data_IF_086637787852
#
_entry.id   IF_086637787852
#
_cell.length_a   1.000
_cell.length_b   1.000
_cell.length_c   1.000
_cell.angle_alpha   90.00
_cell.angle_beta   90.00
_cell.angle_gamma   90.00
#
_symmetry.space_group_name_H-M   'P 1'
#
loop_
_entity.id
_entity.type
_entity.pdbx_description
1 polymer ?
#
# COMPACT_ATOMS: atom_id res chain seq x y z
N UNK A 1 12.39 15.98 13.49
CA UNK A 1 11.20 15.08 14.37
C UNK A 1 12.80 14.73 15.33
N UNK A 2 13.70 15.29 15.43
CA UNK A 2 14.98 14.89 16.80
C UNK A 2 14.81 13.74 16.47
N UNK A 3 14.91 13.26 15.02
CA UNK A 3 15.16 11.81 15.14
C UNK A 3 16.42 10.90 15.85
N UNK A 4 15.85 10.40 16.85
CA UNK A 4 16.86 9.77 17.73
C UNK A 4 18.02 8.53 17.58
N UNK A 5 17.82 8.39 15.95
CA UNK A 5 18.72 7.13 15.25
C UNK A 5 19.65 8.43 14.49
N UNK A 6 21.19 8.17 14.86
CA UNK A 6 22.58 8.13 14.29
C UNK A 6 22.35 6.63 13.06
N UNK A 7 22.20 5.86 14.20
CA UNK A 7 21.55 4.47 13.19
C UNK A 7 20.66 3.77 12.95
N UNK A 8 20.06 3.41 12.10
CA UNK A 8 18.53 2.96 11.40
C UNK A 8 19.21 1.56 11.03
N UNK A 9 18.13 0.74 11.15
CA UNK A 9 18.13 -0.62 10.81
C UNK A 9 17.02 -0.52 9.46
N UNK A 10 17.82 -0.42 8.23
CA UNK A 10 17.15 -0.71 6.95
C UNK A 10 16.78 -2.10 6.58
N UNK A 11 15.58 -2.36 6.94
CA UNK A 11 15.25 -4.10 6.32
C UNK A 11 14.64 -3.97 4.70
N UNK A 12 14.84 -4.47 4.44
CA UNK A 12 14.67 -4.41 2.68
C UNK A 12 14.19 -5.79 2.57
N UNK A 13 12.73 -5.97 2.67
CA UNK A 13 11.77 -6.97 2.33
C UNK A 13 12.17 -7.41 0.99
N UNK A 14 13.19 -7.37 0.28
CA UNK A 14 12.71 -6.89 -1.00
C UNK A 14 13.16 -7.65 -2.30
N UNK A 15 12.09 -8.35 -3.08
CA UNK A 15 12.09 -9.14 -4.51
C UNK A 15 11.73 -8.26 -5.54
N UNK A 16 11.21 -7.27 -5.19
CA UNK A 16 10.92 -6.63 -6.94
C UNK A 16 12.26 -5.26 -7.23
N UNK A 17 11.88 -5.30 -8.49
CA UNK A 17 13.12 -3.99 -9.25
C UNK A 17 12.76 -2.71 -8.35
N UNK A 18 11.66 -2.25 -8.51
CA UNK A 18 10.61 -1.23 -7.44
C UNK A 18 11.64 -0.40 -6.38
N UNK A 19 11.46 -1.40 -5.85
CA UNK A 19 11.52 -1.39 -4.28
C UNK A 19 13.24 -1.44 -3.70
N UNK A 20 13.98 -2.35 -4.83
CA UNK A 20 15.47 -1.96 -4.74
C UNK A 20 15.83 -0.69 -5.28
N UNK A 21 15.26 -0.09 -6.20
CA UNK A 21 15.82 1.46 -6.87
C UNK A 21 15.19 2.43 -6.27
N UNK A 22 14.32 2.42 -4.98
CA UNK A 22 13.70 3.03 -3.65
C UNK A 22 14.10 3.14 -2.49
N UNK A 23 15.15 1.97 -2.23
CA UNK A 23 15.77 1.57 -1.32
C UNK A 23 17.34 2.53 -1.74
N UNK A 24 17.80 2.46 -2.84
CA UNK A 24 18.96 2.84 -3.30
C UNK A 24 18.83 4.58 -3.25
N UNK A 25 17.89 4.71 -3.38
CA UNK A 25 17.76 6.30 -3.35
C UNK A 25 17.44 6.72 -2.26
N UNK A 26 16.67 6.26 -0.95
CA UNK A 26 17.20 6.19 0.25
C UNK A 26 18.30 6.32 0.89
N UNK A 27 19.40 5.14 0.41
CA UNK A 27 20.62 4.92 0.86
C UNK A 27 21.22 6.53 0.59
N UNK A 28 21.30 7.37 -0.47
CA UNK A 28 22.17 8.41 -0.91
C UNK A 28 21.20 9.58 0.17
N UNK A 29 19.98 9.98 0.50
CA UNK A 29 19.23 10.54 0.67
C UNK A 29 19.48 10.95 2.21
N UNK A 30 19.58 9.78 2.86
CA UNK A 30 20.08 9.05 4.20
C UNK A 30 21.64 9.76 4.73
N UNK A 31 22.49 9.25 3.42
CA UNK A 31 23.99 9.57 3.62
C UNK A 31 23.87 11.53 3.56
N UNK A 32 23.38 12.09 2.69
CA UNK A 32 23.02 13.47 2.48
C UNK A 32 22.47 13.85 3.70
N UNK A 33 21.93 13.78 4.88
CA UNK A 33 21.15 13.81 6.11
C UNK A 33 21.82 13.27 7.41
N UNK A 34 23.84 12.91 6.88
CA UNK A 34 23.87 12.28 8.21
C UNK A 34 23.95 11.20 8.73
N UNK A 35 22.56 10.54 8.19
CA UNK A 35 22.19 8.92 8.80
C UNK A 35 22.91 8.10 8.35
N UNK A 36 22.81 6.95 9.23
CA UNK A 36 23.57 5.98 9.23
C UNK A 36 22.89 4.81 9.26
N UNK A 37 23.29 3.40 8.50
CA UNK A 37 22.44 2.44 7.87
C UNK A 37 23.27 1.09 8.71
N UNK A 38 23.08 0.77 9.76
CA UNK A 38 23.43 -0.22 10.79
C UNK A 38 23.75 -1.62 10.19
N UNK A 39 22.68 -2.02 9.36
CA UNK A 39 21.89 -3.01 8.55
C UNK A 39 21.49 -2.82 7.39
N UNK A 40 21.68 -3.63 6.72
CA UNK A 40 20.25 -4.15 5.46
C UNK A 40 20.64 -5.34 4.85
N UNK A 41 19.06 -5.88 5.34
CA UNK A 41 18.59 -7.43 5.25
C UNK A 41 18.38 -7.49 4.33
N UNK A 42 18.27 -8.13 3.05
CA UNK A 42 17.34 -8.55 2.46
C UNK A 42 16.53 -10.41 2.29
N UNK A 43 15.25 -10.13 2.49
CA UNK A 43 14.62 -11.21 2.18
C UNK A 43 14.33 -12.23 0.56
N UNK A 44 15.79 -13.06 0.78
CA UNK A 44 15.59 -13.82 -0.29
C UNK A 44 15.03 -15.24 -0.34
N UNK A 45 13.79 -15.29 -1.33
CA UNK A 45 13.27 -16.31 -1.51
C UNK A 45 13.28 -17.09 -2.74
N UNK A 46 13.66 -18.66 -2.43
CA UNK A 46 14.15 -19.08 -4.11
C UNK A 46 12.87 -19.79 -4.54
N UNK A 47 12.09 -19.78 -4.19
CA UNK A 47 9.84 -19.68 -4.84
C UNK A 47 9.49 -19.59 -3.81
N UNK A 48 8.30 -18.85 -3.97
CA UNK A 48 6.77 -18.78 -3.61
C UNK A 48 7.15 -17.52 -2.24
N UNK A 49 6.74 -18.18 -1.67
CA UNK A 49 6.57 -17.38 -0.23
C UNK A 49 7.61 -18.01 1.08
N UNK A 50 8.71 -16.28 1.40
CA UNK A 50 9.45 -17.34 2.27
C UNK A 50 8.96 -17.75 3.55
N UNK A 51 9.66 -18.71 4.33
CA UNK A 51 9.47 -19.54 5.08
C UNK A 51 9.31 -18.83 6.45
N UNK A 52 9.02 -19.19 7.75
CA UNK A 52 9.22 -18.55 9.00
C UNK A 52 10.79 -18.60 9.40
N UNK A 53 11.60 -19.80 8.99
CA UNK A 53 13.17 -19.35 9.53
C UNK A 53 13.76 -18.22 8.77
N UNK A 54 13.41 -17.49 7.32
CA UNK A 54 13.94 -16.43 6.69
C UNK A 54 13.44 -15.21 7.32
N UNK A 55 12.13 -15.07 8.37
CA UNK A 55 12.02 -14.20 8.73
C UNK A 55 12.85 -13.84 10.00
N UNK A 56 12.92 -15.38 11.20
CA UNK A 56 13.47 -15.30 12.18
C UNK A 56 14.90 -14.99 12.20
N UNK A 57 15.60 -15.19 11.32
CA UNK A 57 16.76 -14.77 10.61
C UNK A 57 17.20 -13.64 10.47
N UNK A 58 16.50 -13.22 9.91
CA UNK A 58 16.53 -11.37 9.72
C UNK A 58 16.19 -10.69 11.18
N UNK A 59 15.52 -10.97 12.20
CA UNK A 59 14.65 -10.28 13.01
C UNK A 59 16.48 -10.68 14.07
N UNK A 60 16.83 -11.98 14.19
CA UNK A 60 18.00 -12.22 15.00
C UNK A 60 19.35 -11.44 14.55
N UNK A 61 19.19 -11.24 13.11
CA UNK A 61 20.07 -10.04 12.69
C UNK A 61 20.16 -8.60 13.24
N UNK A 62 19.03 -8.59 13.10
CA UNK A 62 18.53 -6.73 13.34
C UNK A 62 18.76 -6.48 14.59
N UNK A 63 18.55 -7.92 15.78
CA UNK A 63 18.67 -7.96 17.14
C UNK A 63 20.21 -7.39 17.80
N UNK A 64 21.27 -7.98 16.99
CA UNK A 64 22.78 -8.24 16.97
C UNK A 64 22.69 -6.40 16.92
N UNK A 65 22.04 -5.36 16.31
CA UNK A 65 22.42 -4.57 16.76
C UNK A 65 21.80 -3.43 17.59
N UNK A 66 22.37 -3.28 18.68
CA UNK A 66 21.75 -2.92 20.02
C UNK A 66 21.49 -1.42 19.88
N UNK A 67 22.32 -0.90 19.17
CA UNK A 67 22.01 0.99 19.13
C UNK A 67 21.40 1.07 17.55
N UNK A 68 20.74 0.35 17.00
CA UNK A 68 19.74 0.53 16.20
C UNK A 68 18.61 0.03 16.27
N UNK A 69 17.42 1.25 16.85
CA UNK A 69 16.10 0.53 17.00
C UNK A 69 14.83 1.02 16.33
N UNK A 70 15.31 1.79 15.64
CA UNK A 70 14.57 2.57 14.16
C UNK A 70 15.16 1.45 12.83
N UNK A 71 13.39 0.84 12.57
CA UNK A 71 13.49 0.26 11.41
C UNK A 71 12.47 0.75 10.19
N UNK A 72 13.50 0.91 8.65
CA UNK A 72 12.65 1.53 7.62
C UNK A 72 12.15 0.23 7.10
N UNK A 73 11.35 -0.37 6.49
CA UNK A 73 10.59 -1.54 5.93
C UNK A 73 10.01 -1.24 4.87
N UNK A 74 10.70 -1.54 3.62
CA UNK A 74 10.19 -1.59 2.43
C UNK A 74 9.29 -2.89 2.08
N UNK A 75 8.46 -3.70 1.82
CA UNK A 75 7.99 -4.54 1.29
C UNK A 75 6.32 -4.65 1.55
N UNK A 76 5.99 -5.70 0.86
CA UNK A 76 4.24 -5.98 0.93
C UNK A 76 4.09 -6.68 1.88
N UNK A 77 2.27 -5.90 2.52
CA UNK A 77 1.65 -6.47 3.35
C UNK A 77 1.97 -7.84 4.15
N UNK A 78 2.14 -8.95 3.17
CA UNK A 78 2.42 -10.23 3.49
C UNK A 78 4.22 -10.28 3.93
N UNK A 79 4.85 -9.81 3.93
CA UNK A 79 5.99 -10.02 3.60
C UNK A 79 6.37 -9.28 5.55
N UNK A 80 5.86 -8.40 5.54
CA UNK A 80 5.73 -7.31 6.79
C UNK A 80 5.18 -7.98 8.05
N UNK A 81 4.19 -8.36 7.16
CA UNK A 81 3.37 -9.79 8.48
C UNK A 81 4.24 -10.47 9.06
N UNK A 82 5.16 -11.42 7.97
CA UNK A 82 5.54 -12.34 8.44
C UNK A 82 6.97 -12.03 9.44
N UNK A 83 7.43 -10.72 9.35
CA UNK A 83 8.63 -10.00 10.19
C UNK A 83 8.16 -9.70 11.55
N UNK A 84 6.43 -9.27 11.16
CA UNK A 84 6.21 -9.30 13.12
C UNK A 84 6.00 -10.19 13.59
N UNK A 85 5.43 -11.19 12.82
CA UNK A 85 5.27 -13.09 13.75
C UNK A 85 6.79 -12.83 14.15
N UNK A 86 7.96 -12.88 13.71
CA UNK A 86 9.30 -13.11 13.45
C UNK A 86 9.41 -12.83 14.85
N UNK A 87 9.20 -11.47 15.06
CA UNK A 87 9.90 -10.39 16.37
C UNK A 87 8.84 -10.68 17.39
N UNK A 88 7.60 -10.94 17.48
CA UNK A 88 6.78 -11.73 18.40
C UNK A 88 7.51 -13.19 19.07
N UNK A 89 8.15 -13.94 17.88
CA UNK A 89 8.83 -14.96 18.30
C UNK A 89 9.99 -14.88 19.07
N UNK A 90 10.39 -14.12 18.42
CA UNK A 90 12.00 -13.92 19.32
C UNK A 90 11.76 -12.67 20.78
N UNK A 91 10.58 -12.54 21.36
CA UNK A 91 10.13 -11.88 22.38
C UNK A 91 10.62 -10.13 22.24
N UNK A 92 10.82 -9.32 20.99
CA UNK A 92 11.08 -8.34 20.51
C UNK A 92 10.22 -7.28 20.23
N UNK A 93 9.06 -7.51 20.97
CA UNK A 93 7.98 -6.49 20.51
C UNK A 93 7.92 -5.33 20.70
N UNK A 94 8.43 -4.81 21.81
CA UNK A 94 8.68 -3.55 22.15
C UNK A 94 10.16 -2.46 21.73
N UNK A 95 10.81 -3.44 21.09
CA UNK A 95 12.42 -3.25 20.51
C UNK A 95 12.64 -2.53 19.56
N UNK A 96 11.57 -2.61 18.76
CA UNK A 96 11.72 -1.49 17.25
C UNK A 96 10.78 -0.18 17.14
N UNK A 97 11.33 0.47 16.50
CA UNK A 97 10.60 1.77 16.07
C UNK A 97 10.55 1.66 14.41
N UNK A 98 9.11 1.41 13.76
CA UNK A 98 9.19 1.01 12.67
C UNK A 98 8.53 2.06 11.59
N UNK A 99 9.43 2.41 10.37
CA UNK A 99 9.05 3.48 9.08
C UNK A 99 8.56 2.55 8.10
N UNK A 100 6.72 2.35 7.92
CA UNK A 100 6.30 1.86 6.71
C UNK A 100 6.50 2.36 5.23
N UNK A 101 6.93 1.86 4.96
CA UNK A 101 6.74 2.22 2.94
C UNK A 101 4.79 2.17 3.09
N UNK A 102 4.35 2.24 1.65
CA UNK A 102 3.05 2.48 1.37
C UNK A 102 2.78 0.87 1.29
N UNK A 103 3.45 0.50 0.88
CA UNK A 103 3.56 -1.57 0.58
C UNK A 103 2.90 -1.89 1.52
N UNK A 104 2.61 -1.74 2.97
CA UNK A 104 2.40 -1.89 3.93
C UNK A 104 1.69 -1.27 4.92
N UNK A 105 1.39 -0.18 4.77
CA UNK A 105 0.73 0.84 5.22
C UNK A 105 -0.79 0.77 5.30
N UNK A 106 -1.66 1.00 6.75
CA UNK A 106 -2.92 0.77 7.34
C UNK A 106 -3.58 -0.62 6.53
N UNK A 107 -2.78 -1.60 6.20
CA UNK A 107 -3.10 -2.97 5.57
C UNK A 107 -3.43 -3.90 6.94
N UNK A 108 -4.65 -4.00 6.88
CA UNK A 108 -5.27 -5.15 8.11
C UNK A 108 -4.43 -6.42 8.18
N UNK A 109 -3.94 -6.83 7.32
CA UNK A 109 -3.30 -8.33 6.79
C UNK A 109 -1.97 -7.47 8.02
N UNK A 110 -1.28 -6.84 7.99
CA UNK A 110 -0.42 -5.97 8.60
C UNK A 110 -0.57 -6.22 10.35
N UNK A 111 -1.58 -5.29 10.98
CA UNK A 111 -1.76 -5.35 11.96
C UNK A 111 -2.55 -5.79 12.89
N UNK A 112 -2.98 -6.85 12.24
CA UNK A 112 -4.50 -7.88 12.86
C UNK A 112 -3.86 -8.88 13.41
N UNK A 113 -4.15 -8.99 14.34
CA UNK A 113 -3.38 -10.37 15.28
C UNK A 113 -1.53 -9.94 15.29
N UNK A 114 -1.05 -8.72 15.03
CA UNK A 114 0.33 -8.28 15.15
C UNK A 114 -0.05 -6.78 16.36
N UNK A 115 -0.82 -6.11 16.52
CA UNK A 115 -0.98 -4.96 17.04
C UNK A 115 -0.14 -4.58 17.90
N UNK A 116 0.36 -5.54 19.06
CA UNK A 116 2.18 -4.99 19.72
C UNK A 116 2.80 -5.03 18.91
N UNK A 117 3.45 -5.96 17.95
CA UNK A 117 4.78 -5.53 17.35
C UNK A 117 4.65 -4.40 16.49
N UNK A 118 3.33 -4.25 15.91
CA UNK A 118 3.10 -2.69 15.19
C UNK A 118 2.90 -1.45 15.62
N UNK A 119 3.07 -1.32 17.04
CA UNK A 119 2.95 -0.25 18.01
C UNK A 119 3.34 0.82 17.77
N UNK A 120 3.40 1.81 17.60
CA UNK A 120 4.47 2.92 17.45
C UNK A 120 4.75 3.22 16.01
N UNK A 121 4.43 2.57 14.76
CA UNK A 121 4.95 2.31 13.83
C UNK A 121 4.31 3.90 12.63
N UNK A 122 5.21 4.41 12.58
CA UNK A 122 5.38 5.94 11.84
C UNK A 122 5.03 5.29 10.06
N UNK A 123 4.18 5.61 9.12
CA UNK A 123 3.95 4.98 7.63
C UNK A 123 3.20 6.10 6.95
N UNK A 124 3.86 6.14 5.68
CA UNK A 124 3.16 6.85 4.25
C UNK A 124 2.18 5.91 3.77
N UNK A 125 1.09 6.44 3.45
CA UNK A 125 -0.21 6.16 2.95
C UNK A 125 -0.90 7.15 1.70
N UNK A 126 -0.91 6.69 0.69
CA UNK A 126 -1.12 7.42 -0.58
C UNK A 126 -2.73 7.93 -0.10
N UNK A 127 -2.34 9.53 -0.65
CA UNK A 127 -3.32 10.26 -0.06
C UNK A 127 -4.36 10.21 -1.58
N UNK A 128 -5.88 9.25 -1.26
CA UNK A 128 -6.92 9.20 -2.30
C UNK A 128 -8.42 9.62 -1.18
N UNK A 129 -8.92 9.87 -2.79
CA UNK A 129 -10.35 9.87 -2.32
C UNK A 129 -10.97 9.42 -2.41
N UNK A 130 -12.81 8.58 -1.75
CA UNK A 130 -13.61 8.03 -2.31
C UNK A 130 -14.06 8.13 -3.71
N UNK A 131 -14.09 7.82 -4.20
CA UNK A 131 -14.93 8.02 -6.08
C UNK A 131 -16.42 7.50 -6.11
N UNK A 132 -16.84 8.88 -6.05
CA UNK A 132 -18.11 9.06 -6.51
C UNK A 132 -19.42 7.90 -6.83
N UNK A 133 -19.95 7.18 -6.27
CA UNK A 133 -21.09 6.05 -6.90
C UNK A 133 -20.46 4.59 -7.41
N UNK A 134 -19.21 4.48 -6.60
CA UNK A 134 -18.62 3.47 -6.53
C UNK A 134 -18.87 2.26 -5.43
N UNK A 135 -19.08 2.85 -4.60
CA UNK A 135 -19.60 2.05 -3.61
C UNK A 135 -21.32 1.67 -3.82
N UNK A 136 -22.02 2.37 -4.04
CA UNK A 136 -23.47 2.08 -4.71
C UNK A 136 -23.81 1.45 -5.84
N UNK A 137 -22.68 1.51 -6.44
CA UNK A 137 -22.30 0.57 -7.80
C UNK A 137 -22.66 -0.66 -7.30
N UNK A 138 -21.08 -1.09 -6.36
CA UNK A 138 -20.52 -2.61 -6.20
C UNK A 138 -21.54 -2.72 -5.40
N UNK A 139 -22.03 -2.24 -4.11
CA UNK A 139 -23.11 -3.03 -3.16
C UNK A 139 -24.35 -3.61 -3.73
N UNK A 140 -24.58 -3.19 -5.43
CA UNK A 140 -26.13 -3.23 -6.00
C UNK A 140 -25.26 -4.39 -6.79
N UNK A 141 -24.02 -5.31 -6.58
CA UNK A 141 -23.65 -6.02 -7.34
C UNK A 141 -23.94 -7.53 -7.35
N UNK A 142 -25.04 -8.19 -7.93
CA UNK A 142 -25.01 -9.60 -7.89
C UNK A 142 -24.24 -10.58 -8.65
N UNK A 143 -24.60 -11.95 -8.34
CA UNK A 143 -23.32 -13.08 -9.14
C UNK A 143 -24.28 -13.36 -9.98
N UNK A 144 -25.92 -12.64 -10.18
CA UNK A 144 -26.80 -12.81 -11.23
C UNK A 144 -26.54 -11.73 -12.25
N UNK A 145 -26.47 -10.51 -11.63
CA UNK A 145 -26.38 -9.02 -12.91
C UNK A 145 -24.84 -9.65 -13.04
N UNK A 146 -23.95 -9.75 -12.21
CA UNK A 146 -22.26 -9.61 -13.08
C UNK A 146 -21.71 -10.75 -13.65
N UNK A 147 -22.62 -10.91 -14.66
CA UNK A 147 -21.99 -12.03 -15.49
C UNK A 147 -20.60 -12.09 -16.67
N UNK A 148 -19.80 -10.38 -16.44
CA UNK A 148 -18.54 -9.65 -16.93
C UNK A 148 -17.86 -10.51 -16.20
N UNK A 149 -17.45 -10.83 -14.84
CA UNK A 149 -16.62 -10.73 -13.91
C UNK A 149 -16.08 -12.29 -13.47
N UNK A 150 -15.20 -13.21 -14.51
CA UNK A 150 -14.92 -14.43 -13.97
C UNK A 150 -15.10 -15.06 -12.48
N UNK A 151 -14.58 -14.01 -11.76
CA UNK A 151 -14.18 -13.95 -10.57
C UNK A 151 -15.16 -13.68 -9.55
N UNK A 152 -16.44 -13.41 -10.14
CA UNK A 152 -17.36 -12.80 -9.22
C UNK A 152 -17.93 -13.69 -8.17
N UNK A 153 -18.33 -15.33 -8.94
CA UNK A 153 -18.78 -16.24 -7.98
C UNK A 153 -17.64 -16.30 -6.89
N UNK A 154 -16.49 -17.07 -7.27
CA UNK A 154 -15.61 -17.07 -6.36
C UNK A 154 -15.17 -15.96 -5.32
N UNK A 155 -15.24 -14.54 -5.56
CA UNK A 155 -15.52 -14.04 -4.43
C UNK A 155 -16.83 -14.22 -3.81
N UNK A 156 -18.20 -14.41 -4.08
CA UNK A 156 -19.46 -14.46 -3.56
C UNK A 156 -19.20 -15.49 -2.66
N UNK A 157 -18.89 -16.79 -2.79
CA UNK A 157 -18.19 -17.84 -1.92
C UNK A 157 -17.13 -17.36 -1.21
N UNK A 158 -16.30 -16.83 -1.11
CA UNK A 158 -15.67 -16.74 -0.06
C UNK A 158 -15.87 -15.64 0.87
N UNK A 159 -16.99 -14.72 0.64
CA UNK A 159 -17.81 -13.37 1.32
C UNK A 159 -18.81 -14.26 2.02
N UNK A 160 -19.37 -15.23 1.43
CA UNK A 160 -20.62 -15.10 2.33
C UNK A 160 -20.23 -16.38 2.74
N UNK A 161 -19.08 -17.50 2.83
CA UNK A 161 -19.16 -18.49 3.23
C UNK A 161 -19.51 -19.72 3.05
N UNK A 162 -20.10 -19.53 1.54
CA UNK A 162 -21.22 -20.61 0.87
C UNK A 162 -21.02 -20.99 -0.29
N UNK A 163 -21.21 -21.92 -1.08
CA UNK A 163 -21.57 -22.66 -2.42
C UNK A 163 -22.16 -22.19 -3.09
N UNK A 164 -21.80 -21.69 -4.21
CA UNK A 164 -22.95 -20.83 -5.34
C UNK A 164 -23.53 -22.02 -6.13
N UNK A 165 -24.85 -22.64 -6.38
CA UNK A 165 -25.19 -23.53 -6.93
C UNK A 165 -24.71 -23.77 -8.69
N UNK A 166 -24.15 -25.00 -8.94
CA UNK A 166 -23.62 -25.21 -9.79
C UNK A 166 -22.00 -24.64 -10.35
N UNK A 167 -21.23 -24.33 -8.91
CA UNK A 167 -20.27 -23.58 -9.35
C UNK A 167 -19.33 -24.85 -9.71
N UNK A 168 -18.07 -24.31 -10.39
CA UNK A 168 -17.01 -25.55 -10.43
C UNK A 168 -16.52 -25.72 -9.26
N UNK A 169 -15.72 -27.22 -8.72
CA UNK A 169 -15.14 -27.33 -7.53
C UNK A 169 -14.12 -26.65 -7.84
N UNK A 170 -13.48 -26.10 -6.77
CA UNK A 170 -12.24 -25.51 -6.72
C UNK A 170 -11.56 -25.68 -5.26
N UNK A 171 -9.54 -25.89 -5.06
CA UNK A 171 -9.41 -25.99 -3.76
C UNK A 171 -9.86 -25.29 -2.41
N UNK A 172 -10.34 -23.85 -3.03
CA UNK A 172 -10.62 -22.88 -2.05
C UNK A 172 -12.08 -22.82 -1.56
N UNK A 173 -13.30 -23.18 -2.34
CA UNK A 173 -14.55 -23.64 -2.32
C UNK A 173 -15.01 -24.84 -1.31
N UNK A 174 -13.89 -26.00 -1.89
CA UNK A 174 -14.76 -27.11 -0.79
C UNK A 174 -14.89 -27.05 0.33
N UNK A 175 -14.63 -26.42 0.91
CA UNK A 175 -15.04 -25.93 2.40
C UNK A 175 -16.38 -26.13 2.72
N UNK A 176 -16.90 -25.11 1.80
CA UNK A 176 -18.67 -24.83 2.34
C UNK A 176 -19.27 -25.57 2.06
N UNK A 177 -19.84 -25.97 2.50
CA UNK A 177 -21.64 -27.11 2.95
C UNK A 177 -22.10 -26.52 2.72
N UNK A 178 -22.48 -25.32 2.73
CA UNK A 178 -24.15 -24.71 2.57
C UNK A 178 -23.99 -24.09 1.28
N UNK A 179 -25.00 -24.10 0.48
CA UNK A 179 -25.26 -23.56 -0.70
C UNK A 179 -25.67 -22.10 0.06
N UNK A 180 -25.13 -21.25 -1.26
CA UNK A 180 -25.31 -19.65 -1.40
C UNK A 180 -27.23 -19.83 -1.48
N UNK A 181 -27.83 -18.95 -0.92
CA UNK A 181 -28.73 -18.87 -1.49
C UNK A 181 -29.67 -17.58 -2.25
N UNK A 182 -30.17 -16.97 -2.67
CA UNK A 182 -30.62 -15.74 -3.50
C UNK A 182 -30.81 -14.61 -2.54
N UNK A 183 -30.33 -15.00 -1.14
CA UNK A 183 -31.09 -13.05 -0.27
C UNK A 183 -29.58 -13.14 0.27
N UNK A 184 -28.85 -13.10 0.09
CA UNK A 184 -27.44 -12.46 0.27
C UNK A 184 -26.92 -11.31 -0.54
N UNK A 185 -26.33 -9.92 0.56
CA UNK A 185 -26.13 -9.13 -0.82
C UNK A 185 -24.99 -8.29 0.34
N UNK A 186 -24.48 -7.45 -0.61
CA UNK A 186 -23.22 -7.06 -0.14
C UNK A 186 -23.84 -5.80 0.86
N UNK A 187 -23.17 -5.55 1.76
CA UNK A 187 -23.84 -4.20 2.74
C UNK A 187 -22.69 -3.35 2.84
N UNK A 188 -22.72 -2.31 3.49
CA UNK A 188 -21.17 -1.44 4.46
C UNK A 188 -20.46 -2.20 5.10
N UNK A 189 -21.69 -2.71 6.25
CA UNK A 189 -20.88 -3.65 7.73
C UNK A 189 -20.50 -5.23 6.88
N UNK A 190 -20.17 -5.51 6.05
CA UNK A 190 -19.68 -6.95 5.22
C UNK A 190 -18.57 -6.51 4.43
N UNK A 191 -18.82 -5.72 3.99
CA UNK A 191 -17.94 -5.03 2.60
C UNK A 191 -16.80 -4.32 3.23
N UNK A 192 -15.30 -4.59 3.00
CA UNK A 192 -14.40 -3.49 3.10
C UNK A 192 -14.17 -3.42 1.50
N UNK A 193 -13.54 -2.01 1.51
CA UNK A 193 -13.54 -1.39 0.21
C UNK A 193 -12.27 -0.86 0.02
N UNK A 194 -11.43 -0.82 -1.42
CA UNK A 194 -9.89 -0.43 -1.18
C UNK A 194 -9.94 1.31 -1.34
N UNK A 195 -9.27 1.43 -0.61
CA UNK A 195 -9.00 2.84 0.13
C UNK A 195 -8.49 3.81 -1.07
N UNK A 196 -7.42 2.88 -1.81
CA UNK A 196 -7.20 3.52 -2.86
C UNK A 196 -7.63 3.20 -4.85
N UNK A 197 -8.58 3.46 -4.46
CA UNK A 197 -9.63 2.86 -5.65
C UNK A 197 -9.48 4.22 -6.76
N UNK A 198 -9.45 5.80 -6.35
CA UNK A 198 -9.15 6.51 -7.15
C UNK A 198 -7.88 6.56 -8.03
N UNK A 199 -7.07 5.89 -7.75
CA UNK A 199 -5.57 5.71 -8.75
C UNK A 199 -6.10 4.90 -9.57
N UNK A 200 -6.77 3.84 -9.82
CA UNK A 200 -7.48 2.78 -10.48
C UNK A 200 -8.27 3.15 -11.52
N UNK A 201 -9.66 4.63 -11.04
CA UNK A 201 -10.46 5.56 -11.71
C UNK A 201 -9.68 6.35 -12.76
N UNK A 202 -8.66 7.22 -11.96
CA UNK A 202 -7.87 8.53 -12.59
C UNK A 202 -6.95 7.55 -13.97
N UNK A 203 -6.44 6.38 -13.69
CA UNK A 203 -5.56 5.45 -14.77
C UNK A 203 -6.66 5.58 -15.56
N UNK A 204 -7.71 5.11 -15.83
CA UNK A 204 -8.97 4.82 -16.79
C UNK A 204 -9.30 5.99 -17.66
N UNK A 205 -9.85 6.87 -16.87
CA UNK A 205 -10.02 8.61 -17.08
C UNK A 205 -8.70 8.94 -18.05
N UNK A 206 -7.46 8.63 -17.53
CA UNK A 206 -6.59 9.51 -18.25
C UNK A 206 -6.73 8.63 -19.85
N UNK A 207 -6.51 7.53 -19.80
CA UNK A 207 -7.13 7.40 -21.29
C UNK A 207 -8.13 7.38 -21.78
N UNK A 208 -9.18 7.16 -21.28
CA UNK A 208 -10.40 8.01 -21.89
C UNK A 208 -9.85 9.55 -22.38
N UNK A 209 -9.75 10.33 -21.63
CA UNK A 209 -9.81 11.61 -21.95
C UNK A 209 -8.44 11.91 -23.13
N UNK A 210 -6.74 10.87 -22.95
CA UNK A 210 -6.32 10.83 -24.14
C UNK A 210 -6.88 10.72 -25.19
N UNK A 211 -7.73 9.34 -25.42
CA UNK A 211 -8.12 9.00 -26.66
C UNK A 211 -9.29 9.60 -27.24
N UNK A 212 -10.13 10.21 -26.33
CA UNK A 212 -11.37 11.44 -26.97
C UNK A 212 -10.58 12.75 -27.82
N UNK A 213 -9.10 13.40 -26.58
CA UNK A 213 -8.66 14.43 -27.46
C UNK A 213 -8.09 13.91 -28.58
N UNK A 214 -7.24 12.40 -29.52
CA UNK A 214 -6.98 12.23 -30.04
C UNK A 214 -8.06 12.12 -30.99
N UNK A 215 -9.19 11.90 -30.84
CA UNK A 215 -10.41 11.71 -31.40
C UNK A 215 -10.65 12.44 -32.40
N UNK A 216 -11.09 14.16 -31.47
CA UNK A 216 -11.37 15.35 -31.44
C UNK A 216 -10.52 15.89 -32.95
N UNK A 217 -9.48 15.62 -32.58
CA UNK A 217 -8.43 16.18 -33.38
C UNK A 217 -7.87 15.53 -34.45
N UNK A 218 -8.45 14.14 -34.72
CA UNK A 218 -8.10 13.23 -35.93
C UNK A 218 -9.46 13.03 -36.94
N UNK A 219 -10.54 13.01 -36.20
CA UNK A 219 -11.73 12.35 -36.95
C UNK A 219 -12.57 13.66 -36.88
N UNK A 220 -12.90 13.75 -37.73
CA UNK A 220 -14.38 14.70 -37.90
C UNK A 220 -15.65 14.36 -38.24
N UNK A 221 -15.80 13.17 -36.89
CA UNK A 221 -17.04 12.74 -36.87
C UNK A 221 -17.29 11.66 -36.13
N UNK A 222 -18.42 10.85 -35.81
CA UNK A 222 -18.62 9.82 -35.24
C UNK A 222 -17.98 8.81 -35.23
N UNK A 223 -17.21 8.04 -34.27
CA UNK A 223 -16.94 7.04 -34.32
C UNK A 223 -15.42 6.72 -34.80
N UNK A 224 -14.45 5.19 -35.21
CA UNK A 224 -12.35 5.90 -35.63
C UNK A 224 -12.89 6.04 -36.71
N UNK A 225 -11.95 6.74 -37.02
CA UNK A 225 -11.48 7.23 -38.45
C UNK A 225 -10.46 6.50 -38.85
N UNK A 226 -9.60 6.41 -40.33
CA UNK A 226 -8.49 5.59 -40.92
C UNK A 226 -7.55 6.20 -40.20
N UNK A 227 -6.94 7.50 -39.61
CA UNK A 227 -6.33 7.97 -38.27
C UNK A 227 -6.00 7.61 -37.31
N UNK A 228 -6.98 6.69 -37.14
CA UNK A 228 -7.15 6.08 -35.47
C UNK A 228 -6.82 4.51 -35.92
N UNK A 229 -6.81 4.09 -36.99
CA UNK A 229 -6.81 2.42 -37.59
C UNK A 229 -5.35 1.78 -38.39
N UNK A 230 -4.83 1.37 -37.58
CA UNK A 230 -4.59 1.17 -35.80
C UNK A 230 -4.21 2.65 -35.16
N UNK A 231 -4.23 2.25 -33.88
CA UNK A 231 -3.34 3.61 -33.08
C UNK A 231 -2.30 3.36 -32.93
N UNK A 232 -1.69 4.83 -33.30
CA UNK A 232 -0.31 4.57 -33.02
C UNK A 232 0.09 4.60 -31.37
N UNK A 233 0.44 3.87 -30.88
CA UNK A 233 1.37 4.28 -29.21
C UNK A 233 2.10 4.97 -28.91
N UNK A 234 2.91 5.35 -30.05
CA UNK A 234 3.93 6.81 -29.68
C UNK A 234 2.95 7.77 -30.03
N UNK A 235 2.15 7.82 -30.63
CA UNK A 235 1.12 9.27 -30.92
C UNK A 235 0.47 9.60 -29.50
N UNK A 236 -0.37 8.08 -29.44
CA UNK A 236 -1.45 7.83 -27.90
C UNK A 236 -0.52 8.56 -26.59
N UNK A 237 0.89 8.28 -26.60
CA UNK A 237 1.85 9.22 -25.50
C UNK A 237 1.72 10.25 -25.37
N UNK A 238 1.83 11.26 -26.54
CA UNK A 238 1.84 12.53 -26.99
C UNK A 238 0.27 13.13 -26.22
N UNK A 239 -0.47 12.80 -26.03
CA UNK A 239 -1.90 12.70 -25.71
C UNK A 239 -1.75 12.28 -24.41
N UNK A 240 -1.65 11.19 -23.80
CA UNK A 240 -1.72 10.90 -22.47
C UNK A 240 -0.69 11.81 -21.35
N UNK A 241 0.58 12.24 -21.98
CA UNK A 241 1.62 12.93 -21.29
C UNK A 241 0.69 14.71 -21.30
N UNK A 242 -0.45 14.88 -21.68
CA UNK A 242 -1.33 16.21 -21.86
C UNK A 242 -2.48 16.50 -21.22
N UNK A 243 -3.04 15.27 -20.62
CA UNK A 243 -4.50 15.18 -20.04
C UNK A 243 -3.82 15.53 -19.06
N UNK A 244 -5.52 16.89 -18.58
CA UNK A 244 -6.02 17.64 -17.74
C UNK A 244 -7.16 17.48 -17.74
N UNK A 245 -7.31 16.90 -15.98
CA UNK A 245 -9.27 16.36 -15.93
C UNK A 245 -9.47 16.78 -14.22
N UNK A 246 -10.79 16.84 -14.01
CA UNK A 246 -10.82 16.80 -12.77
C UNK A 246 -11.80 15.18 -12.80
N UNK A 247 -10.99 14.46 -11.75
CA UNK A 247 -11.51 12.59 -12.11
C UNK A 247 -12.62 12.43 -10.62
N UNK A 248 -13.15 11.53 -11.22
CA UNK A 248 -14.38 10.79 -10.34
C UNK A 248 -14.14 11.05 -8.60
N UNK A 249 -13.46 11.61 -8.33
CA UNK A 249 -13.02 11.74 -6.75
C UNK A 249 -13.40 13.56 -6.61
N UNK A 250 -13.39 13.95 -7.62
CA UNK A 250 -13.50 15.68 -8.07
C UNK A 250 -11.94 16.33 -7.84
N UNK A 251 -11.14 15.72 -7.39
CA UNK A 251 -9.83 15.72 -7.44
C UNK A 251 -9.40 16.61 -9.09
N UNK A 252 -8.55 17.62 -9.11
CA UNK A 252 -7.73 17.64 -10.36
C UNK A 252 -6.56 16.34 -10.63
N UNK A 253 -6.43 15.66 -11.74
CA UNK A 253 -5.54 15.35 -12.54
C UNK A 253 -4.89 15.29 -13.51
N UNK A 254 -3.37 15.49 -13.50
CA UNK A 254 -2.66 15.73 -14.51
C UNK A 254 -0.80 14.92 -14.24
N UNK A 255 -0.48 14.43 -15.22
CA UNK A 255 1.07 14.38 -15.37
C UNK A 255 1.71 14.93 -14.94
N UNK A 256 2.99 14.78 -14.30
CA UNK A 256 4.32 15.84 -14.37
C UNK A 256 4.97 15.62 -15.74
N UNK A 257 6.31 16.31 -15.47
CA UNK A 257 7.08 16.16 -16.22
C UNK A 257 7.82 15.17 -17.12
N UNK A 258 8.11 14.27 -15.93
CA UNK A 258 8.43 12.83 -16.06
C UNK A 258 7.11 11.76 -16.35
N UNK A 259 6.31 11.75 -15.94
CA UNK A 259 4.48 11.44 -16.50
C UNK A 259 4.54 10.46 -15.15
N UNK A 260 4.70 11.38 -13.95
CA UNK A 260 4.53 10.94 -13.00
C UNK A 260 2.57 11.39 -12.41
N UNK A 261 1.98 10.60 -11.58
CA UNK A 261 0.67 11.40 -11.15
C UNK A 261 0.96 12.43 -9.93
N UNK A 262 0.15 12.51 -9.42
CA UNK A 262 0.17 13.37 -8.61
C UNK A 262 1.23 13.32 -6.92
N UNK A 263 2.22 13.31 -6.14
CA UNK A 263 2.48 12.69 -5.48
C UNK A 263 2.04 13.59 -3.70
N UNK A 264 0.78 12.80 -3.24
CA UNK A 264 -0.10 13.06 -2.33
C UNK A 264 0.44 11.68 -1.12
N UNK A 265 0.47 12.23 0.27
CA UNK A 265 0.93 10.98 1.42
C UNK A 265 0.30 11.71 2.77
N UNK A 266 -1.02 10.96 3.12
CA UNK A 266 -0.79 11.03 4.75
C UNK A 266 0.46 10.41 5.28
N UNK A 267 0.95 11.03 6.70
CA UNK A 267 1.72 10.65 7.53
C UNK A 267 0.39 9.99 8.92
N UNK A 268 0.82 8.78 8.60
CA UNK A 268 -0.38 7.77 9.62
C UNK A 268 1.06 7.27 10.80
N UNK A 269 -0.04 7.04 11.95
CA UNK A 269 1.15 6.19 13.69
C UNK A 269 0.06 5.49 13.25
N UNK A 270 0.33 4.08 14.05
CA UNK A 270 0.05 3.06 14.50
C UNK A 270 0.22 3.32 16.07
N UNK A 271 -1.22 3.62 16.68
CA UNK A 271 -0.99 3.73 18.24
C UNK A 271 -2.44 2.81 19.37
N UNK A 272 -2.29 2.07 20.07
CA UNK A 272 -2.76 2.20 21.03
C UNK A 272 -3.71 3.31 22.14
N UNK A 273 -4.90 3.41 21.38
CA UNK A 273 -5.60 4.58 22.00
C UNK A 273 -6.99 4.45 22.79
N UNK A 274 -7.02 2.83 23.39
CA UNK A 274 -7.54 2.32 24.43
C UNK A 274 -6.83 1.29 24.81
N UNK A 275 -6.85 1.04 26.31
CA UNK A 275 -6.55 -0.72 26.23
C UNK A 275 -7.10 -1.78 25.18
N UNK A 276 -5.61 -1.77 24.70
CA UNK A 276 -5.59 -3.39 23.69
C UNK A 276 -6.61 -2.62 22.48
N UNK A 277 -7.01 -1.67 22.71
CA UNK A 277 -7.77 -0.97 21.16
C UNK A 277 -6.50 -0.52 20.35
N UNK A 278 -5.90 -0.47 19.35
CA UNK A 278 -4.89 -0.22 18.77
C UNK A 278 -5.80 0.82 16.70
N UNK A 279 -5.25 1.85 16.41
CA UNK A 279 -5.53 2.29 14.98
C UNK A 279 -4.95 3.07 15.06
N UNK A 280 -4.74 3.41 13.59
CA UNK A 280 -3.85 4.17 12.79
C UNK A 280 -4.76 5.40 12.54
N UNK A 281 -4.05 6.39 13.18
CA UNK A 281 -4.33 7.90 13.65
C UNK A 281 -3.08 8.79 12.20
N UNK A 282 -4.32 9.89 11.74
CA UNK A 282 -3.08 10.92 10.67
C UNK A 282 -2.72 11.32 11.27
N UNK A 283 -1.44 11.75 11.46
CA UNK A 283 -0.08 12.55 12.05
C UNK A 283 0.21 13.57 10.98
N UNK A 284 0.03 13.52 10.22
CA UNK A 284 0.45 14.53 9.05
C UNK A 284 0.29 14.46 7.92
N UNK A 285 0.88 14.82 6.97
CA UNK A 285 1.34 14.81 5.14
C UNK A 285 2.05 14.95 4.32
N UNK A 286 2.35 14.80 3.68
CA UNK A 286 3.17 15.03 2.36
C UNK A 286 2.83 15.42 1.11
N UNK A 287 2.74 16.65 0.50
CA UNK A 287 2.22 17.25 -0.60
C UNK A 287 3.14 18.13 -1.59
N UNK A 288 3.57 18.06 -2.32
CA UNK A 288 4.12 19.08 -2.77
C UNK A 288 5.95 19.51 -2.78
N UNK A 289 6.56 18.34 -2.32
CA UNK A 289 7.52 18.64 -1.81
C UNK A 289 8.05 19.03 -0.53
N UNK A 290 6.72 18.96 0.33
CA UNK A 290 6.63 19.49 2.32
C UNK A 290 6.20 18.93 2.58
N UNK A 291 7.12 18.22 3.94
CA UNK A 291 6.15 17.51 5.02
C UNK A 291 5.69 18.38 6.28
N UNK A 292 4.72 18.14 6.18
CA UNK A 292 3.48 18.96 7.67
C UNK A 292 2.94 17.59 8.68
N UNK A 293 3.68 18.29 9.99
CA UNK A 293 3.43 17.14 10.75
C UNK A 293 2.24 17.86 12.12
N UNK A 294 1.37 17.26 12.33
CA UNK A 294 0.20 17.67 13.26
C UNK A 294 0.88 17.18 14.48
N UNK A 295 2.07 17.87 14.91
CA UNK A 295 2.49 17.65 16.38
C UNK A 295 1.66 18.17 17.52
N UNK A 296 0.94 17.78 18.25
CA UNK A 296 0.68 18.73 19.44
C UNK A 296 1.57 18.63 20.79
N UNK A 297 2.06 19.37 21.53
CA UNK A 297 3.72 19.63 21.98
C UNK A 297 3.88 18.49 23.03
N UNK A 298 2.66 17.56 23.41
CA UNK A 298 3.03 16.78 24.03
C UNK A 298 3.01 15.21 23.26
N UNK A 299 2.82 14.94 21.85
CA UNK A 299 3.09 13.70 21.54
C UNK A 299 4.22 13.50 20.94
N UNK A 300 4.86 12.70 21.52
CA UNK A 300 6.18 12.07 21.21
C UNK A 300 6.11 10.92 19.80
N UNK A 301 6.43 10.95 18.99
CA UNK A 301 6.23 10.22 17.69
C UNK A 301 6.82 8.53 17.91
N UNK A 302 7.38 8.74 19.27
CA UNK A 302 8.87 7.81 19.46
C UNK A 302 9.10 7.44 20.79
N UNK A 303 9.35 6.15 21.41
CA UNK A 303 9.68 6.60 22.58
C UNK A 303 11.16 7.37 23.40
N UNK A 304 10.60 7.78 24.03
CA UNK A 304 11.56 8.90 24.73
C UNK A 304 13.21 7.82 25.28
N UNK A 305 12.93 6.98 25.24
CA UNK A 305 14.40 6.19 25.58
C UNK A 305 15.37 5.14 24.65
N UNK A 306 15.44 6.02 23.68
CA UNK A 306 16.24 6.06 21.85
C UNK A 306 17.02 6.90 22.77
N UNK A 307 18.12 6.10 22.45
CA UNK A 307 20.17 6.45 22.40
C UNK A 307 20.68 6.89 21.00
N UNK A 308 20.45 8.42 20.85
CA UNK A 308 21.39 9.15 20.04
C UNK A 308 22.79 8.54 19.76
N UNK A 309 23.15 7.92 19.27
CA UNK A 309 24.58 7.32 19.20
C UNK A 309 25.04 8.39 18.40
N UNK A 310 26.36 8.86 17.73
CA UNK A 310 26.88 9.07 16.71
C UNK A 310 27.17 8.13 15.30
N UNK A 311 27.28 8.74 14.32
CA UNK A 311 27.53 7.46 13.35
C UNK A 311 29.37 6.83 13.51
N UNK A 312 29.22 6.33 14.60
CA UNK A 312 30.94 5.79 14.83
C UNK A 312 30.99 4.65 14.32
N UNK A 313 31.49 4.85 12.99
CA UNK A 313 32.01 4.02 11.60
C UNK A 313 33.31 2.86 12.84
N UNK A 314 33.07 2.23 13.41
CA UNK A 314 34.30 0.83 13.59
C UNK A 314 34.16 -0.28 12.37
#
# INVERSE_FOLDING_TARGET
>A
MGFPFSQIVTLDILNTAKNIIAFEELEDLLKERNVCIAVKEKLVKDSGVAGDKAYDEIVQKLLTKSRARGAIIFGSDQEVAGVMRAVRRAGASDTFSWIGSDGWSARALVSDGNEREVEGTLSVQPQAHPVKGFEDYFLNLTVETNRRNPWFVEFWEDHFHCRYPNSSLTPYNGRYTENCTAKERLTRENTVFENQLQFVSDAVMAFAHALNEMHKQLCPGRGLCDSMKPIEGSRLLKYLRRVNFTGLSGDQFKFDSQGDGPARYNIIHFKQVAPKVYRWVPVGEYSEGRLRLNMSDNQSLFPDNIIIGGCELR
#
